data_IF_839203970464
#
_entry.id   IF_839203970464
#
_cell.length_a   1.000
_cell.length_b   1.000
_cell.length_c   1.000
_cell.angle_alpha   90.00
_cell.angle_beta   90.00
_cell.angle_gamma   90.00
#
_symmetry.space_group_name_H-M   'P 1'
#
loop_
_entity.id
_entity.type
_entity.pdbx_description
1 polymer ?
#
# COMPACT_ATOMS: atom_id res chain seq x y z
N UNK A 1 49.06 -20.42 23.09
CA UNK A 1 48.44 -20.28 21.63
C UNK A 1 46.90 -20.48 21.29
N UNK A 2 46.28 -21.30 22.10
CA UNK A 2 45.43 -22.10 22.38
C UNK A 2 43.76 -21.16 22.51
N UNK A 3 44.02 -20.42 23.15
CA UNK A 3 43.21 -19.28 23.60
C UNK A 3 42.64 -17.86 22.67
N UNK A 4 44.02 -17.60 22.31
CA UNK A 4 43.74 -16.89 20.66
C UNK A 4 43.13 -17.39 19.62
N UNK A 5 43.13 -18.35 19.22
CA UNK A 5 42.62 -19.58 18.23
C UNK A 5 40.84 -18.95 18.70
N UNK A 6 40.74 -19.73 20.31
CA UNK A 6 39.40 -19.92 20.59
C UNK A 6 39.07 -18.13 20.40
N UNK A 7 39.41 -17.38 20.66
CA UNK A 7 38.70 -16.16 20.54
C UNK A 7 38.53 -16.01 19.08
N UNK A 8 39.20 -16.38 18.33
CA UNK A 8 39.03 -15.89 16.73
C UNK A 8 37.97 -16.80 15.99
N UNK A 9 37.98 -17.98 16.45
CA UNK A 9 36.84 -18.27 16.12
C UNK A 9 35.53 -18.13 16.87
N UNK A 10 34.92 -18.07 17.97
CA UNK A 10 34.07 -17.15 18.54
C UNK A 10 33.57 -15.88 17.52
N UNK A 11 34.83 -14.92 17.28
CA UNK A 11 33.99 -13.46 16.56
C UNK A 11 33.35 -14.25 15.11
N UNK A 12 34.34 -14.83 15.19
CA UNK A 12 33.85 -15.24 13.67
C UNK A 12 32.60 -15.81 13.27
N UNK A 13 32.12 -16.69 14.68
CA UNK A 13 30.92 -17.20 14.65
C UNK A 13 29.80 -16.14 14.85
N UNK A 14 30.20 -15.39 15.83
CA UNK A 14 29.43 -14.17 16.32
C UNK A 14 29.00 -13.20 14.69
N UNK A 15 29.90 -13.31 14.00
CA UNK A 15 29.53 -12.11 12.74
C UNK A 15 29.07 -13.11 11.37
N UNK A 16 28.99 -14.49 11.61
CA UNK A 16 28.26 -15.12 10.78
C UNK A 16 27.06 -15.31 11.41
N UNK A 17 26.59 -14.92 12.50
CA UNK A 17 25.10 -14.87 13.29
C UNK A 17 24.62 -13.70 13.46
N UNK A 18 25.41 -12.42 12.90
CA UNK A 18 24.99 -11.26 13.06
C UNK A 18 23.69 -11.39 11.69
N UNK A 19 22.62 -10.58 11.69
CA UNK A 19 21.67 -10.52 11.07
C UNK A 19 21.84 -9.92 9.83
N UNK A 20 22.90 -8.98 9.54
CA UNK A 20 23.35 -8.78 8.23
C UNK A 20 24.36 -9.84 7.48
N UNK A 21 24.36 -10.64 7.99
CA UNK A 21 25.36 -11.61 7.45
C UNK A 21 25.18 -12.94 7.17
N UNK A 22 24.02 -13.49 8.40
CA UNK A 22 23.91 -14.39 8.03
C UNK A 22 22.71 -14.74 6.32
N UNK A 23 23.09 -16.05 5.52
CA UNK A 23 22.46 -16.26 4.15
C UNK A 23 20.61 -16.78 4.51
N UNK A 24 20.53 -17.08 5.27
CA UNK A 24 19.01 -17.35 5.76
C UNK A 24 17.94 -16.28 6.44
N UNK A 25 18.75 -15.64 7.05
CA UNK A 25 18.07 -14.36 7.33
C UNK A 25 18.03 -13.08 5.85
N UNK A 26 18.62 -13.15 5.24
CA UNK A 26 19.01 -12.52 4.23
C UNK A 26 17.78 -12.85 2.85
N UNK A 27 17.92 -14.80 2.60
CA UNK A 27 16.52 -14.92 2.08
C UNK A 27 15.57 -14.78 2.63
N UNK A 28 15.25 -14.98 3.94
CA UNK A 28 14.08 -14.82 5.17
C UNK A 28 13.71 -13.28 4.59
N UNK A 29 14.59 -12.04 4.55
CA UNK A 29 13.90 -10.83 4.44
C UNK A 29 13.70 -10.57 2.91
N UNK A 30 14.72 -10.96 2.14
CA UNK A 30 14.32 -11.34 0.65
C UNK A 30 12.83 -11.21 0.00
N UNK A 31 12.54 -12.33 0.55
CA UNK A 31 11.10 -13.42 0.79
C UNK A 31 9.99 -12.43 0.96
N UNK A 32 10.68 -12.19 2.51
CA UNK A 32 9.31 -10.57 2.84
C UNK A 32 9.19 -9.42 2.13
N UNK A 33 10.19 -8.75 1.31
CA UNK A 33 10.28 -7.93 0.53
C UNK A 33 9.47 -7.99 -0.93
N UNK A 34 9.78 -9.04 -1.44
CA UNK A 34 9.21 -9.96 -2.52
C UNK A 34 7.52 -9.93 -2.68
N UNK A 35 7.02 -10.60 -1.21
CA UNK A 35 5.63 -10.46 -0.53
C UNK A 35 5.01 -9.60 -0.76
N UNK A 36 5.81 -8.29 0.02
CA UNK A 36 4.81 -6.71 -0.03
C UNK A 36 4.95 -6.13 -1.35
N UNK A 37 6.32 -6.16 -2.15
CA UNK A 37 6.21 -5.90 -3.58
C UNK A 37 5.35 -6.68 -4.86
N UNK A 38 4.67 -7.78 -4.19
CA UNK A 38 3.61 -8.50 -4.90
C UNK A 38 2.02 -8.06 -4.11
N UNK A 39 1.96 -7.60 -3.00
CA UNK A 39 0.85 -7.76 -2.56
C UNK A 39 0.65 -5.91 -2.62
N UNK A 40 1.54 -5.16 -3.39
CA UNK A 40 1.56 -3.70 -3.79
C UNK A 40 1.00 -3.48 -5.45
N UNK A 41 1.42 -4.76 -6.50
CA UNK A 41 0.89 -4.81 -7.63
C UNK A 41 -0.62 -5.21 -7.61
N UNK A 42 -1.20 -5.76 -6.52
CA UNK A 42 -2.99 -6.05 -7.04
C UNK A 42 -3.24 -6.13 -5.80
N UNK A 43 -4.82 -4.97 -5.87
CA UNK A 43 -5.97 -4.91 -4.36
C UNK A 43 -6.81 -5.71 -5.17
N UNK A 44 -6.96 -7.07 -4.26
CA UNK A 44 -7.67 -8.13 -4.04
C UNK A 44 -8.44 -8.07 -2.94
N UNK A 45 -9.85 -8.46 -2.92
CA UNK A 45 -10.54 -8.37 -1.65
C UNK A 45 -11.86 -7.89 -2.05
N UNK A 46 -13.18 -8.08 -0.57
CA UNK A 46 -14.15 -8.05 -0.15
C UNK A 46 -14.78 -6.82 0.38
N UNK A 47 -14.86 -5.74 -0.13
CA UNK A 47 -15.37 -4.88 0.92
C UNK A 47 -17.13 -4.83 1.63
N UNK A 48 -16.95 -4.54 2.50
CA UNK A 48 -18.27 -4.71 3.24
C UNK A 48 -18.56 -3.25 4.32
N UNK A 49 -19.33 -2.94 3.94
CA UNK A 49 -20.18 -1.43 4.03
C UNK A 49 -21.53 -1.64 5.28
N UNK A 50 -21.62 -0.84 6.04
CA UNK A 50 -22.94 -0.69 6.69
C UNK A 50 -23.61 0.00 6.35
N UNK A 51 -23.69 1.34 5.21
CA UNK A 51 -24.43 2.15 4.51
C UNK A 51 -24.38 1.57 3.56
N UNK A 52 -25.75 1.50 2.70
CA UNK A 52 -26.32 0.70 0.89
C UNK A 52 -25.22 2.17 0.63
N UNK A 53 -24.53 1.36 -0.47
CA UNK A 53 -23.78 2.10 -1.56
C UNK A 53 -23.73 1.74 -2.96
N UNK A 54 -23.87 1.53 -3.88
CA UNK A 54 -23.52 1.82 -5.19
C UNK A 54 -22.23 2.45 -5.89
N UNK A 55 -21.19 1.42 -6.14
CA UNK A 55 -19.76 1.99 -6.69
C UNK A 55 -19.72 1.53 -8.02
N UNK A 56 -19.60 1.48 -9.00
CA UNK A 56 -18.39 1.22 -10.11
C UNK A 56 -17.95 1.55 -10.36
N UNK A 57 -16.57 1.34 -10.39
CA UNK A 57 -15.27 1.86 -10.62
C UNK A 57 -13.74 1.04 -11.61
N UNK A 58 -13.85 1.78 -12.49
CA UNK A 58 -12.28 1.22 -13.46
C UNK A 58 -11.68 2.19 -13.61
N UNK A 59 -10.35 1.59 -12.79
CA UNK A 59 -9.09 2.40 -12.89
C UNK A 59 -8.49 2.13 -14.24
N UNK A 60 -7.93 2.97 -15.13
CA UNK A 60 -6.99 2.63 -16.58
C UNK A 60 -5.82 2.85 -16.29
N UNK A 61 -4.89 2.10 -15.23
CA UNK A 61 -3.79 2.62 -15.01
C UNK A 61 -3.55 4.01 -15.04
N UNK A 62 -4.56 4.68 -14.28
CA UNK A 62 -3.81 6.20 -13.84
C UNK A 62 -4.47 7.25 -15.03
N UNK A 63 -4.56 6.32 -16.31
CA UNK A 63 -5.61 7.04 -17.45
C UNK A 63 -6.27 8.17 -17.34
N UNK A 64 -7.28 7.28 -16.44
CA UNK A 64 -8.81 7.62 -16.13
C UNK A 64 -9.49 6.97 -15.20
N UNK A 65 -10.18 7.45 -14.65
CA UNK A 65 -11.49 6.63 -14.17
C UNK A 65 -12.82 6.57 -14.66
N UNK A 66 -13.92 5.63 -14.57
CA UNK A 66 -14.72 5.43 -15.00
C UNK A 66 -16.38 5.04 -13.94
N UNK A 67 -16.59 5.88 -13.54
CA UNK A 67 -18.01 5.68 -12.61
C UNK A 67 -17.67 6.20 -11.89
N UNK A 68 -18.63 6.32 -10.54
CA UNK A 68 -18.60 6.91 -9.60
C UNK A 68 -19.54 6.39 -7.89
N UNK A 69 -18.70 6.72 -6.81
CA UNK A 69 -19.66 6.05 -5.68
C UNK A 69 -18.75 5.96 -4.40
N UNK A 70 -19.18 5.91 -3.28
CA UNK A 70 -18.51 5.84 -2.00
C UNK A 70 -18.97 4.66 -1.30
N UNK A 71 -17.48 3.91 -0.81
CA UNK A 71 -17.73 2.75 -0.14
C UNK A 71 -17.05 3.09 1.32
N UNK A 72 -17.92 3.34 2.69
CA UNK A 72 -17.14 3.23 4.23
C UNK A 72 -17.59 1.94 4.88
N UNK A 73 -16.24 1.57 5.06
CA UNK A 73 -16.00 0.41 5.65
C UNK A 73 -14.93 -0.51 6.08
N UNK A 74 -15.57 -1.64 5.83
CA UNK A 74 -14.11 -2.76 6.12
C UNK A 74 -13.74 -3.41 4.51
N UNK A 75 -12.23 -3.21 4.91
CA UNK A 75 -11.97 -4.46 3.14
C UNK A 75 -11.31 -5.54 4.10
N UNK A 76 -11.38 -6.57 3.46
CA UNK A 76 -10.53 -8.16 4.02
C UNK A 76 -9.96 -8.52 2.72
N UNK A 77 -8.66 -8.64 2.65
CA UNK A 77 -8.31 -8.93 1.42
C UNK A 77 -6.49 -8.20 1.57
N UNK A 78 -6.02 -8.08 -0.20
CA UNK A 78 -4.90 -7.79 -0.20
C UNK A 78 -5.03 -6.42 -0.71
N UNK A 79 -4.47 -5.61 -0.37
CA UNK A 79 -4.77 -4.16 -0.93
C UNK A 79 -4.14 -2.69 -0.10
N UNK A 80 -3.42 -1.79 -0.70
CA UNK A 80 -2.93 -0.29 0.31
C UNK A 80 -1.91 -0.92 0.87
N UNK A 81 -0.84 -1.99 -0.26
CA UNK A 81 0.42 -2.40 1.08
C UNK A 81 -0.14 -2.84 2.27
N UNK A 82 -0.97 -3.51 2.37
CA UNK A 82 -1.40 -4.23 3.63
C UNK A 82 -1.89 -5.82 2.93
N UNK A 83 -1.74 -6.90 3.71
CA UNK A 83 -2.75 -8.17 3.80
C UNK A 83 -3.33 -7.94 5.08
N UNK A 84 -4.75 -8.23 5.15
CA UNK A 84 -5.58 -8.62 6.32
C UNK A 84 -7.41 -8.06 6.44
N UNK A 85 -7.46 -7.82 7.32
CA UNK A 85 -8.76 -7.16 7.46
C UNK A 85 -8.45 -5.40 8.19
N UNK A 86 -9.14 -3.93 7.53
CA UNK A 86 -9.01 -3.15 7.67
C UNK A 86 -9.82 -2.32 7.19
N UNK A 87 -10.13 -1.08 7.96
CA UNK A 87 -11.13 -0.21 7.56
C UNK A 87 -10.55 0.25 6.63
N UNK A 88 -11.45 0.51 5.33
CA UNK A 88 -11.39 1.32 3.92
C UNK A 88 -12.16 2.43 3.51
N UNK A 89 -11.72 3.29 3.26
CA UNK A 89 -12.59 4.32 2.82
C UNK A 89 -12.36 4.11 0.87
N UNK A 90 -13.43 4.65 0.23
CA UNK A 90 -13.03 5.11 -1.58
C UNK A 90 -14.43 5.31 -1.61
N UNK A 91 -14.06 6.32 -2.14
CA UNK A 91 -15.19 7.75 -2.64
C UNK A 91 -14.39 8.23 -4.07
N UNK A 92 -15.14 7.95 -5.56
CA UNK A 92 -14.84 8.02 -6.50
C UNK A 92 -15.68 9.11 -7.18
N UNK A 93 -15.71 9.59 -8.19
CA UNK A 93 -15.90 10.32 -9.19
C UNK A 93 -15.35 10.39 -10.47
N UNK A 94 -16.17 10.27 -11.61
CA UNK A 94 -15.24 10.19 -13.23
C UNK A 94 -15.47 9.84 -14.55
N UNK A 95 -14.96 10.16 -15.33
CA UNK A 95 -15.52 10.11 -16.69
C UNK A 95 -14.21 9.91 -17.75
N UNK A 96 -13.43 8.55 -17.31
CA UNK A 96 -12.34 8.67 -18.37
C UNK A 96 -11.12 9.89 -18.44
N UNK A 97 -11.23 10.84 -19.58
CA UNK A 97 -10.91 11.86 -19.70
C UNK A 97 -10.77 12.85 -18.32
N UNK A 98 -10.94 12.65 -17.08
CA UNK A 98 -10.98 13.33 -15.60
C UNK A 98 -11.57 12.44 -14.41
N UNK A 99 -11.07 11.89 -13.65
CA UNK A 99 -11.45 11.26 -12.49
C UNK A 99 -11.28 12.15 -10.98
N UNK A 100 -11.84 12.50 -9.98
CA UNK A 100 -11.33 12.22 -8.65
C UNK A 100 -11.69 11.45 -7.89
N UNK A 101 -10.77 10.89 -7.43
CA UNK A 101 -10.89 9.92 -6.38
C UNK A 101 -9.76 9.95 -4.79
N UNK A 102 -10.84 9.76 -3.81
CA UNK A 102 -10.37 10.19 -2.46
C UNK A 102 -10.36 8.36 -1.84
N UNK A 103 -9.17 7.71 -1.42
CA UNK A 103 -9.02 6.47 -0.63
C UNK A 103 -8.25 7.11 0.59
N UNK A 104 -8.60 5.75 2.15
CA UNK A 104 -8.17 5.87 3.63
C UNK A 104 -7.76 4.14 3.23
N UNK A 105 -6.64 4.44 3.82
CA UNK A 105 -6.24 2.72 4.48
C UNK A 105 -6.11 2.41 5.71
N UNK A 106 -6.49 1.68 6.64
CA UNK A 106 -6.25 1.78 7.98
C UNK A 106 -6.93 2.78 8.71
N UNK A 107 -5.78 3.16 9.02
CA UNK A 107 -6.26 4.87 10.36
C UNK A 107 -6.04 6.22 9.39
N UNK A 108 -7.34 6.05 9.56
CA UNK A 108 -7.99 7.36 8.98
C UNK A 108 -8.88 7.86 9.24
N UNK A 109 -9.33 9.42 9.08
CA UNK A 109 -10.51 9.89 9.49
C UNK A 109 -11.08 10.75 8.64
N UNK A 110 -12.49 10.20 7.83
CA UNK A 110 -12.76 10.81 6.63
C UNK A 110 -13.14 12.50 6.81
N UNK A 111 -13.19 12.92 7.93
CA UNK A 111 -13.59 14.66 8.40
C UNK A 111 -11.80 15.14 8.18
N UNK A 112 -11.12 14.68 8.38
CA UNK A 112 -9.60 14.87 8.49
C UNK A 112 -8.85 14.98 6.85
N UNK A 113 -9.37 15.94 5.93
CA UNK A 113 -8.61 15.71 4.84
C UNK A 113 -7.23 15.24 4.78
N UNK A 114 -6.30 15.37 5.72
CA UNK A 114 -5.11 14.91 5.87
C UNK A 114 -4.71 13.45 6.06
N UNK A 115 -5.45 12.79 6.69
CA UNK A 115 -5.57 11.54 6.39
C UNK A 115 -6.19 10.83 5.28
N UNK A 116 -6.53 11.14 3.81
CA UNK A 116 -6.99 10.68 3.10
C UNK A 116 -5.85 11.32 1.84
N UNK A 117 -5.87 10.19 1.06
CA UNK A 117 -5.22 10.41 -0.35
C UNK A 117 -6.07 10.48 -1.33
N UNK A 118 -5.77 11.73 -1.17
CA UNK A 118 -7.03 12.63 -2.69
C UNK A 118 -6.27 12.24 -4.46
N UNK A 119 -6.95 12.30 -5.22
CA UNK A 119 -6.03 12.29 -6.09
C UNK A 119 -6.92 12.83 -7.78
N UNK A 120 -6.58 13.72 -8.74
CA UNK A 120 -6.66 13.60 -9.94
C UNK A 120 -5.99 12.89 -10.72
N UNK A 121 -7.08 12.23 -11.55
CA UNK A 121 -6.74 11.22 -12.48
C UNK A 121 -6.99 11.84 -13.96
N UNK A 122 -6.84 11.19 -14.62
CA UNK A 122 -7.08 10.72 -16.73
C UNK A 122 -6.14 12.02 -17.27
N UNK A 123 -6.03 11.88 -18.22
CA UNK A 123 -5.51 13.47 -19.27
C UNK A 123 -5.56 14.95 -18.92
N UNK A 124 -6.47 15.06 -18.57
CA UNK A 124 -7.07 16.66 -18.26
C UNK A 124 -6.57 16.70 -16.96
N UNK A 125 -6.12 15.88 -15.87
CA UNK A 125 -5.61 16.37 -14.90
C UNK A 125 -4.30 16.26 -15.14
N UNK A 126 -3.40 15.56 -15.95
CA UNK A 126 -2.51 15.05 -15.89
C UNK A 126 -1.77 16.70 -16.37
N UNK A 127 -3.03 16.65 -17.60
CA UNK A 127 -2.24 18.43 -18.22
C UNK A 127 -2.18 19.86 -17.70
N UNK A 128 -3.82 19.91 -16.24
CA UNK A 128 -4.02 21.08 -15.86
C UNK A 128 -3.78 21.39 -14.51
N UNK A 129 -4.00 19.56 -13.75
CA UNK A 129 -3.71 19.49 -12.29
C UNK A 129 -2.41 18.59 -11.81
N UNK A 130 -1.50 19.28 -12.76
CA UNK A 130 -0.05 18.22 -11.96
C UNK A 130 0.26 18.22 -10.41
N UNK A 131 0.23 17.61 -10.32
CA UNK A 131 0.78 16.87 -8.75
C UNK A 131 0.45 18.05 -7.55
N UNK A 132 -1.15 17.89 -7.54
CA UNK A 132 -1.76 18.56 -6.43
C UNK A 132 -1.82 17.44 -5.66
N UNK A 133 -1.54 16.61 -4.94
CA UNK A 133 -1.47 15.74 -3.62
C UNK A 133 -0.32 15.04 -2.94
N UNK A 134 -0.40 15.37 -1.48
CA UNK A 134 0.50 15.08 -0.76
C UNK A 134 0.17 13.78 -0.56
N UNK A 135 1.28 12.87 -1.30
CA UNK A 135 1.50 10.94 -1.08
C UNK A 135 1.83 10.69 0.30
N UNK A 136 0.64 10.96 1.12
CA UNK A 136 0.83 10.09 2.37
C UNK A 136 -0.43 9.01 3.03
N UNK A 137 -0.58 7.93 2.54
CA UNK A 137 -1.26 7.01 2.53
C UNK A 137 -0.55 5.60 2.44
N UNK A 138 0.64 5.59 2.98
CA UNK A 138 0.98 4.08 3.66
C UNK A 138 1.83 4.21 4.83
N UNK A 139 1.56 4.38 5.93
CA UNK A 139 2.19 4.06 7.58
C UNK A 139 1.84 3.65 8.08
#
# INVERSE_FOLDING_TARGET
>A
MRRRALQHLVSVVFLALAPGCSPVFKAFVYTCDRVMDAADMVDLGVSVTPRFSLSAYACLFGLGGLGGGTVNGYFAGIGGSRIGIYRHYHSNIGLVLWAYEVTGWGDFDVNDPETLARRHRGPIAWLFIPGGDKCRGAG
#
